data_IF_148114756493
#
_entry.id   IF_148114756493
#
_cell.length_a   1.000
_cell.length_b   1.000
_cell.length_c   1.000
_cell.angle_alpha   90.00
_cell.angle_beta   90.00
_cell.angle_gamma   90.00
#
_symmetry.space_group_name_H-M   'P 1'
#
loop_
_entity.id
_entity.type
_entity.pdbx_description
1 polymer ?
#
# COMPACT_ATOMS: atom_id res chain seq x y z
N UNK A 1 -35.21 -9.12 -40.20
CA UNK A 1 -34.10 -8.64 -41.22
C UNK A 1 -33.42 -7.61 -40.49
N UNK A 2 -32.23 -7.70 -40.47
CA UNK A 2 -31.08 -7.65 -41.22
C UNK A 2 -30.88 -7.33 -42.61
N UNK A 3 -30.08 -6.16 -42.25
CA UNK A 3 -28.98 -5.24 -42.92
C UNK A 3 -28.54 -3.81 -42.56
N UNK A 4 -27.06 -4.44 -42.18
CA UNK A 4 -25.83 -4.81 -43.22
C UNK A 4 -25.62 -3.52 -43.90
N UNK A 5 -24.53 -2.49 -43.74
CA UNK A 5 -24.40 -1.58 -44.51
C UNK A 5 -23.60 -1.39 -45.90
N UNK A 6 -23.71 -0.19 -46.09
CA UNK A 6 -22.88 0.33 -47.82
C UNK A 6 -22.76 1.72 -47.36
N UNK A 7 -22.43 2.87 -47.46
CA UNK A 7 -20.33 2.36 -48.01
C UNK A 7 -19.87 4.35 -48.08
N UNK A 8 -18.52 3.92 -47.94
CA UNK A 8 -18.53 5.64 -48.34
C UNK A 8 -17.94 5.64 -50.02
N UNK A 9 -18.24 6.60 -50.22
CA UNK A 9 -18.47 7.24 -51.70
C UNK A 9 -19.23 8.88 -51.88
N UNK A 10 -19.56 9.50 -51.18
CA UNK A 10 -20.51 10.86 -51.35
C UNK A 10 -19.82 11.98 -50.24
N UNK A 11 -19.60 11.98 -49.90
CA UNK A 11 -18.91 13.55 -49.41
C UNK A 11 -17.11 14.39 -50.30
N UNK A 12 -17.03 13.57 -51.28
CA UNK A 12 -15.97 14.11 -52.33
C UNK A 12 -16.14 15.18 -53.02
N UNK A 13 -17.51 15.98 -52.25
CA UNK A 13 -17.90 17.22 -52.99
C UNK A 13 -17.34 18.56 -52.26
N UNK A 14 -16.48 18.82 -51.33
CA UNK A 14 -16.19 19.93 -50.76
C UNK A 14 -15.27 20.20 -51.36
N UNK A 15 -14.39 20.01 -52.11
CA UNK A 15 -13.31 20.83 -52.99
C UNK A 15 -14.02 21.46 -54.21
N UNK A 16 -13.57 22.67 -54.58
CA UNK A 16 -13.42 23.75 -55.62
C UNK A 16 -15.31 24.42 -55.46
N UNK A 17 -14.41 25.80 -54.84
CA UNK A 17 -15.83 26.89 -54.96
C UNK A 17 -14.58 28.29 -54.29
N UNK A 18 -14.24 29.22 -55.26
CA UNK A 18 -13.79 30.56 -54.88
C UNK A 18 -12.44 31.04 -54.79
N UNK A 19 -11.52 30.59 -55.80
CA UNK A 19 -10.69 31.64 -55.79
C UNK A 19 -10.49 33.14 -55.92
N UNK A 20 -10.02 33.85 -55.29
CA UNK A 20 -9.85 35.64 -55.60
C UNK A 20 -8.94 36.26 -55.14
N UNK A 21 -8.12 36.00 -56.22
CA UNK A 21 -6.74 37.70 -55.42
C UNK A 21 -5.79 36.72 -55.66
N UNK A 22 -4.39 36.70 -56.58
CA UNK A 22 -3.31 36.43 -56.95
C UNK A 22 -3.01 37.60 -57.30
N UNK A 23 -1.68 38.30 -56.96
CA UNK A 23 -1.08 39.09 -57.35
C UNK A 23 -1.13 40.60 -57.55
N UNK A 24 0.06 40.99 -56.37
CA UNK A 24 0.85 42.02 -56.50
C UNK A 24 2.40 41.49 -55.52
N UNK A 25 3.44 41.69 -56.60
CA UNK A 25 4.75 42.20 -56.11
C UNK A 25 5.86 41.43 -55.31
N UNK A 26 5.94 39.91 -55.92
CA UNK A 26 7.69 39.82 -55.64
C UNK A 26 8.52 40.99 -56.24
N UNK A 27 9.61 40.95 -55.31
CA UNK A 27 11.03 41.84 -55.70
C UNK A 27 10.76 42.80 -55.15
N UNK A 28 11.25 43.18 -53.24
CA UNK A 28 11.98 43.93 -53.45
C UNK A 28 13.02 43.23 -52.01
N UNK A 29 14.20 43.65 -51.64
CA UNK A 29 15.59 43.47 -51.22
C UNK A 29 14.88 42.34 -49.97
N UNK A 30 16.23 41.50 -50.07
CA UNK A 30 17.23 41.51 -49.69
C UNK A 30 18.21 42.51 -48.66
N UNK A 31 17.59 42.81 -47.47
CA UNK A 31 18.57 43.96 -46.34
C UNK A 31 17.26 43.56 -45.64
N UNK A 32 18.02 42.71 -44.63
CA UNK A 32 18.11 43.14 -43.06
C UNK A 32 18.29 41.58 -42.63
N UNK A 33 20.06 41.15 -42.79
CA UNK A 33 20.87 40.24 -41.82
C UNK A 33 21.17 41.24 -40.90
N UNK A 34 20.70 41.12 -40.24
CA UNK A 34 21.17 41.23 -38.27
C UNK A 34 19.75 40.97 -37.39
N UNK A 35 19.21 39.79 -36.91
CA UNK A 35 18.92 39.09 -35.95
C UNK A 35 19.99 39.35 -34.97
N UNK A 36 20.54 39.96 -33.86
CA UNK A 36 21.49 39.64 -32.81
C UNK A 36 21.36 38.40 -32.23
N UNK A 37 22.46 37.26 -32.32
CA UNK A 37 22.74 36.63 -31.82
C UNK A 37 22.21 36.93 -30.16
N UNK A 38 20.98 37.20 -29.62
CA UNK A 38 20.11 36.61 -28.34
C UNK A 38 20.40 35.61 -27.72
N UNK A 39 21.57 35.07 -27.14
CA UNK A 39 21.86 34.13 -26.31
C UNK A 39 20.64 33.93 -25.59
N UNK A 40 19.85 32.88 -25.60
CA UNK A 40 18.66 32.46 -24.70
C UNK A 40 19.58 32.07 -23.74
N UNK A 41 19.97 32.63 -22.91
CA UNK A 41 20.57 32.28 -21.39
C UNK A 41 19.47 31.35 -20.98
N UNK A 42 19.75 30.07 -20.80
CA UNK A 42 18.87 28.90 -20.12
C UNK A 42 18.56 29.70 -18.88
N UNK A 43 17.50 30.04 -19.07
CA UNK A 43 16.54 30.29 -17.67
C UNK A 43 17.45 28.70 -17.20
N UNK A 44 18.14 29.02 -16.13
CA UNK A 44 18.89 27.36 -15.30
C UNK A 44 17.69 27.36 -14.17
N UNK A 45 16.49 26.86 -14.65
CA UNK A 45 15.39 26.25 -13.58
C UNK A 45 16.24 25.98 -12.08
N UNK A 46 16.03 26.31 -11.14
CA UNK A 46 16.62 26.36 -9.86
C UNK A 46 16.98 24.72 -9.59
N UNK A 47 18.21 24.10 -9.48
CA UNK A 47 18.65 23.15 -9.55
C UNK A 47 18.25 22.76 -8.39
N UNK A 48 16.83 21.72 -8.33
CA UNK A 48 16.24 21.21 -7.30
C UNK A 48 17.65 20.20 -6.61
N UNK A 49 17.58 20.09 -5.79
CA UNK A 49 18.09 19.13 -4.69
C UNK A 49 17.43 18.11 -5.20
N UNK A 50 18.75 17.14 -5.64
CA UNK A 50 17.93 15.64 -5.88
C UNK A 50 17.85 15.25 -4.92
N UNK A 51 16.70 14.18 -5.00
CA UNK A 51 15.94 13.34 -4.13
C UNK A 51 16.44 12.09 -3.30
N UNK A 52 17.17 11.60 -4.87
CA UNK A 52 17.70 10.43 -4.28
C UNK A 52 19.77 10.54 -5.10
N UNK A 53 20.50 10.26 -3.62
CA UNK A 53 21.97 10.84 -3.96
C UNK A 53 22.15 9.25 -3.53
N UNK A 54 22.39 8.18 -5.16
CA UNK A 54 23.18 6.92 -5.05
C UNK A 54 24.90 7.09 -5.10
N UNK A 55 25.19 7.26 -3.90
CA UNK A 55 26.69 7.20 -3.43
C UNK A 55 27.00 5.58 -3.19
N UNK A 56 26.04 4.79 -2.94
CA UNK A 56 27.02 3.01 -3.46
C UNK A 56 26.53 2.65 -4.55
N UNK A 57 26.09 3.21 -5.46
CA UNK A 57 25.55 2.56 -6.61
C UNK A 57 24.92 1.21 -6.58
N UNK A 58 24.28 1.54 -5.63
CA UNK A 58 22.89 0.00 -5.42
C UNK A 58 21.96 0.32 -6.86
N UNK A 59 21.51 0.90 -7.56
CA UNK A 59 20.92 0.70 -8.73
C UNK A 59 22.04 0.68 -9.81
N UNK A 60 21.82 -0.15 -9.66
CA UNK A 60 22.63 -1.60 -10.94
C UNK A 60 22.21 -1.10 -12.17
N UNK A 61 20.79 -0.27 -12.08
CA UNK A 61 19.85 0.09 -13.45
C UNK A 61 19.79 1.49 -13.24
N UNK A 62 20.06 2.51 -14.35
CA UNK A 62 19.78 3.81 -14.07
C UNK A 62 18.54 4.22 -13.82
N UNK A 63 17.59 3.34 -14.88
CA UNK A 63 16.39 3.17 -15.01
C UNK A 63 15.96 2.91 -13.22
N UNK A 64 16.09 2.38 -12.98
CA UNK A 64 15.56 2.31 -11.41
C UNK A 64 15.76 3.07 -10.17
N UNK A 65 17.16 3.80 -10.27
CA UNK A 65 16.93 4.72 -10.10
C UNK A 65 16.18 6.24 -10.39
N UNK A 66 16.16 6.49 -11.61
CA UNK A 66 15.35 7.03 -12.32
C UNK A 66 13.79 6.96 -11.84
N UNK A 67 13.17 6.04 -12.12
CA UNK A 67 11.60 5.67 -11.35
C UNK A 67 11.54 6.04 -10.19
N UNK A 68 12.59 5.37 -9.43
CA UNK A 68 12.10 6.09 -7.53
C UNK A 68 12.61 7.27 -7.64
N UNK A 69 13.14 8.10 -8.24
CA UNK A 69 13.79 9.45 -8.37
C UNK A 69 12.30 10.04 -8.75
N UNK A 70 11.73 10.09 -10.20
CA UNK A 70 10.55 10.71 -10.41
C UNK A 70 9.27 10.27 -9.19
N UNK A 71 9.45 8.75 -8.64
CA UNK A 71 8.00 8.75 -7.79
C UNK A 71 8.60 9.39 -6.15
N UNK A 72 9.54 10.10 -6.17
CA UNK A 72 9.98 10.99 -4.81
C UNK A 72 9.02 12.12 -4.96
N UNK A 73 9.59 12.94 -6.36
CA UNK A 73 8.98 14.28 -6.86
C UNK A 73 7.58 14.26 -7.10
N UNK A 74 6.84 13.18 -7.44
CA UNK A 74 5.41 12.80 -7.58
C UNK A 74 4.73 13.10 -6.44
N UNK A 75 5.41 12.55 -4.83
CA UNK A 75 5.25 12.40 -4.02
C UNK A 75 5.21 13.86 -3.33
N UNK A 76 6.31 14.18 -3.54
CA UNK A 76 6.04 16.14 -2.95
C UNK A 76 5.31 17.16 -4.14
N UNK A 77 5.17 16.93 -5.13
CA UNK A 77 4.27 17.41 -5.60
C UNK A 77 2.78 17.23 -5.35
N UNK A 78 2.77 16.26 -5.20
CA UNK A 78 1.16 15.53 -4.77
C UNK A 78 0.59 15.87 -2.86
N UNK A 79 1.77 15.62 -1.91
CA UNK A 79 1.44 15.32 -0.76
C UNK A 79 2.26 17.11 -0.41
N UNK A 80 3.25 17.48 -0.74
CA UNK A 80 4.24 18.56 0.10
C UNK A 80 5.34 18.07 0.45
N UNK A 81 4.97 16.82 1.70
CA UNK A 81 6.14 15.92 1.74
C UNK A 81 6.90 15.51 1.35
N UNK A 82 8.79 16.16 1.33
CA UNK A 82 9.64 15.55 0.74
C UNK A 82 10.61 14.27 1.29
N UNK A 83 10.45 13.05 0.61
CA UNK A 83 11.50 12.34 0.89
C UNK A 83 12.57 12.14 -0.02
N UNK A 84 13.93 12.51 1.14
CA UNK A 84 15.53 12.34 0.43
C UNK A 84 16.31 10.75 1.08
N UNK A 85 16.62 10.26 -0.23
CA UNK A 85 17.43 9.16 0.16
C UNK A 85 18.82 9.02 -0.57
N UNK A 86 19.36 8.54 0.42
CA UNK A 86 20.72 8.63 0.40
C UNK A 86 21.54 7.26 0.68
N UNK A 87 22.31 6.65 -0.81
CA UNK A 87 22.74 5.41 -0.18
C UNK A 87 24.29 5.48 0.22
N UNK A 88 24.92 4.83 1.00
CA UNK A 88 26.45 5.01 1.26
C UNK A 88 26.81 3.45 2.10
N UNK A 89 27.98 3.23 1.21
CA UNK A 89 28.96 2.18 1.50
C UNK A 89 29.35 2.96 2.51
N UNK A 90 28.65 2.06 3.88
CA UNK A 90 28.84 1.77 5.12
C UNK A 90 29.96 0.69 5.75
N UNK A 91 31.01 1.34 6.94
CA UNK A 91 31.38 0.18 7.68
C UNK A 91 31.03 -0.21 8.84
N UNK A 92 30.07 0.77 9.81
CA UNK A 92 29.30 1.08 10.42
C UNK A 92 27.95 1.42 10.74
N UNK A 93 27.41 -0.02 11.59
CA UNK A 93 26.14 -0.21 11.69
C UNK A 93 25.52 1.10 12.33
N UNK A 94 24.71 1.79 11.40
CA UNK A 94 23.93 2.88 12.01
C UNK A 94 22.61 2.11 12.76
N UNK A 95 22.48 2.99 14.01
CA UNK A 95 21.27 3.15 14.58
C UNK A 95 20.41 4.17 14.58
N UNK A 96 19.20 4.34 14.45
CA UNK A 96 18.73 5.65 14.29
C UNK A 96 18.99 6.93 14.91
N UNK A 97 19.54 7.20 15.63
CA UNK A 97 19.89 8.31 16.61
C UNK A 97 21.18 8.24 16.23
N UNK A 98 22.17 7.56 15.47
CA UNK A 98 23.52 7.77 15.31
C UNK A 98 23.60 8.75 13.75
N UNK A 99 22.37 8.37 13.01
CA UNK A 99 22.08 9.18 11.87
C UNK A 99 22.85 10.37 12.19
N UNK A 100 22.56 10.93 13.32
CA UNK A 100 23.36 12.53 13.47
C UNK A 100 24.23 12.60 13.51
N UNK A 101 25.38 11.81 14.12
CA UNK A 101 26.69 11.47 13.88
C UNK A 101 27.58 10.85 12.93
N UNK A 102 26.77 11.27 11.71
CA UNK A 102 27.29 10.60 10.40
C UNK A 102 28.06 12.14 10.09
N UNK A 103 29.14 11.66 9.57
CA UNK A 103 30.04 12.79 9.13
C UNK A 103 30.12 13.21 7.54
N UNK A 104 29.39 12.01 6.85
CA UNK A 104 29.27 12.08 5.49
C UNK A 104 29.02 13.35 5.08
N UNK A 105 29.47 14.06 3.97
CA UNK A 105 28.59 15.70 3.80
C UNK A 105 27.53 15.58 3.34
N UNK A 106 27.63 14.85 2.67
CA UNK A 106 25.52 14.45 1.90
C UNK A 106 24.77 14.46 3.30
N UNK A 107 24.67 13.60 3.89
CA UNK A 107 24.24 13.26 5.21
C UNK A 107 24.04 14.26 6.01
N UNK A 108 25.05 14.90 6.28
CA UNK A 108 24.77 16.27 7.24
C UNK A 108 23.89 17.53 6.56
N UNK A 109 24.63 18.05 4.92
CA UNK A 109 23.75 18.62 4.55
C UNK A 109 22.29 18.41 4.25
N UNK A 110 21.86 17.18 3.95
CA UNK A 110 20.48 17.09 3.92
C UNK A 110 20.20 16.85 5.34
N UNK A 111 20.70 16.29 6.20
CA UNK A 111 19.98 16.64 7.97
C UNK A 111 19.53 18.44 8.15
N UNK A 112 20.56 19.24 7.52
CA UNK A 112 20.65 20.66 7.74
C UNK A 112 19.33 20.98 6.75
N UNK A 113 19.14 21.06 6.09
CA UNK A 113 17.95 20.96 5.23
C UNK A 113 16.93 20.48 5.24
N UNK A 114 16.59 20.07 6.02
CA UNK A 114 15.48 18.50 6.85
C UNK A 114 14.27 20.04 7.47
N UNK A 115 13.60 19.95 6.94
CA UNK A 115 12.14 20.37 7.33
C UNK A 115 11.62 19.86 7.98
N UNK A 116 10.06 20.69 8.27
CA UNK A 116 9.19 19.64 9.70
C UNK A 116 8.45 18.47 8.52
N UNK A 117 8.29 18.59 6.98
CA UNK A 117 7.25 17.65 5.91
C UNK A 117 8.15 16.63 5.17
N UNK A 118 10.06 16.62 6.35
CA UNK A 118 10.58 15.84 5.11
C UNK A 118 10.82 14.73 6.08
N UNK A 119 11.35 13.90 4.87
CA UNK A 119 12.00 12.54 5.40
C UNK A 119 13.43 12.19 5.41
N UNK A 120 14.56 11.83 5.63
CA UNK A 120 15.40 11.70 5.69
C UNK A 120 16.02 9.70 5.68
N UNK A 121 16.15 9.14 4.05
CA UNK A 121 15.91 7.45 4.62
C UNK A 121 17.62 7.34 4.04
N UNK A 122 18.58 6.78 4.78
CA UNK A 122 19.53 6.40 4.99
C UNK A 122 19.85 5.15 4.51
N UNK A 123 20.23 4.53 3.24
CA UNK A 123 20.55 2.97 3.04
C UNK A 123 22.26 2.94 2.82
N UNK A 124 22.62 2.20 4.06
CA UNK A 124 23.83 1.48 4.15
C UNK A 124 24.06 -0.05 4.13
N UNK A 125 24.72 0.07 2.99
CA UNK A 125 25.47 -1.55 2.93
C UNK A 125 26.12 -2.25 3.51
N UNK A 126 25.95 -1.95 4.70
CA UNK A 126 26.85 -2.14 5.79
C UNK A 126 25.83 -3.81 6.47
N UNK A 127 27.12 -4.21 6.97
CA UNK A 127 26.11 -5.53 8.31
C UNK A 127 25.45 -4.86 8.70
N UNK A 128 23.89 -5.51 9.17
CA UNK A 128 23.07 -5.66 10.31
C UNK A 128 21.28 -4.74 9.43
N UNK A 129 21.23 -3.67 9.65
CA UNK A 129 20.22 -3.17 9.23
C UNK A 129 20.47 -1.84 8.07
N UNK A 130 19.65 -2.28 7.09
CA UNK A 130 20.99 -1.09 6.20
C UNK A 130 19.30 -0.01 5.76
N UNK A 131 18.88 0.06 6.28
CA UNK A 131 17.34 1.05 5.91
C UNK A 131 17.37 2.18 7.42
N UNK A 132 17.49 2.93 7.70
CA UNK A 132 18.02 4.18 8.66
C UNK A 132 17.03 5.40 8.28
N UNK A 133 16.08 5.55 9.42
CA UNK A 133 15.00 6.98 9.02
C UNK A 133 15.52 8.25 9.71
N UNK A 134 15.37 9.11 9.38
CA UNK A 134 14.54 10.66 10.16
C UNK A 134 13.77 11.60 9.90
N UNK A 135 12.74 11.13 10.80
CA UNK A 135 11.39 12.14 10.12
C UNK A 135 11.72 13.45 10.37
N UNK A 136 11.40 14.94 10.18
CA UNK A 136 10.66 15.78 10.56
C UNK A 136 9.16 15.64 11.78
N UNK A 137 9.18 16.64 12.39
CA UNK A 137 8.03 17.15 13.89
C UNK A 137 6.83 16.68 13.01
N UNK A 138 6.62 17.49 11.56
CA UNK A 138 5.73 16.96 10.70
C UNK A 138 5.15 16.06 10.19
N UNK A 139 6.17 15.39 9.95
CA UNK A 139 5.80 13.54 9.45
C UNK A 139 4.95 12.88 10.40
N UNK A 140 6.29 12.85 11.83
CA UNK A 140 6.33 12.52 13.03
C UNK A 140 4.54 12.08 13.66
N UNK A 141 4.06 13.21 13.29
CA UNK A 141 2.37 13.15 13.50
C UNK A 141 1.37 12.16 12.44
N UNK A 142 1.87 11.77 11.18
CA UNK A 142 1.64 11.15 10.22
C UNK A 142 1.90 9.61 10.50
N UNK A 143 3.57 9.41 10.62
CA UNK A 143 3.94 8.45 10.54
C UNK A 143 4.77 8.26 11.62
N UNK A 144 4.28 7.62 12.99
CA UNK A 144 4.60 7.20 14.30
C UNK A 144 6.28 6.35 14.56
N UNK A 145 6.90 7.02 15.28
CA UNK A 145 8.20 5.70 15.74
C UNK A 145 8.48 4.40 15.24
N UNK A 146 6.97 3.80 15.61
CA UNK A 146 6.90 2.51 15.59
C UNK A 146 6.69 2.27 13.67
N UNK A 147 6.33 3.08 13.41
CA UNK A 147 6.07 2.63 11.80
C UNK A 147 7.23 2.46 11.26
N UNK A 148 8.40 3.64 11.31
CA UNK A 148 10.13 3.21 10.84
C UNK A 148 10.38 2.10 11.13
N UNK A 149 10.15 2.10 12.68
CA UNK A 149 11.00 0.85 13.46
C UNK A 149 10.59 -0.71 12.87
N UNK A 150 9.06 -0.99 12.46
CA UNK A 150 8.30 -1.83 11.25
C UNK A 150 9.30 -2.22 9.95
N UNK A 151 9.16 -0.48 9.52
CA UNK A 151 9.15 -0.76 7.94
C UNK A 151 11.34 -0.99 7.85
N UNK A 152 12.11 -0.55 8.85
CA UNK A 152 13.43 -0.96 9.16
C UNK A 152 13.61 -2.74 9.27
N UNK A 153 12.86 -3.34 10.65
CA UNK A 153 13.09 -4.56 10.49
C UNK A 153 12.12 -5.29 8.97
N UNK A 154 11.28 -4.88 8.74
CA UNK A 154 10.66 -5.56 7.36
C UNK A 154 11.50 -5.82 6.08
N UNK A 155 11.79 -4.59 5.52
CA UNK A 155 12.13 -3.86 4.14
C UNK A 155 14.15 -3.93 4.44
N UNK A 156 14.88 -3.31 5.80
CA UNK A 156 15.94 -3.49 5.63
C UNK A 156 16.61 -4.46 6.56
N UNK A 157 16.52 -5.25 7.04
CA UNK A 157 16.43 -6.97 7.63
C UNK A 157 17.39 -7.79 6.78
N UNK A 158 18.95 -8.37 6.90
CA UNK A 158 19.64 -8.69 5.98
C UNK A 158 19.25 -10.04 5.21
N UNK A 159 17.98 -9.95 5.76
CA UNK A 159 17.64 -11.94 4.84
C UNK A 159 16.51 -11.26 3.73
N UNK A 160 15.87 -10.56 4.22
CA UNK A 160 15.10 -9.62 2.65
C UNK A 160 16.13 -8.65 1.81
N UNK A 161 17.16 -8.28 2.33
CA UNK A 161 18.05 -7.47 1.21
C UNK A 161 18.48 -8.84 0.67
N UNK A 162 19.08 -10.05 1.43
CA UNK A 162 19.90 -11.19 0.79
C UNK A 162 19.01 -11.69 -0.50
N UNK A 163 17.82 -11.76 0.20
CA UNK A 163 16.23 -12.27 -1.25
C UNK A 163 16.43 -11.57 -2.34
N UNK A 164 15.74 -10.06 -2.06
CA UNK A 164 15.62 -9.38 -2.66
C UNK A 164 16.52 -8.34 -3.29
N UNK A 165 17.20 -8.04 -2.64
CA UNK A 165 18.53 -6.84 -3.08
C UNK A 165 18.20 -5.59 -2.61
N UNK A 166 19.15 -5.07 -1.97
CA UNK A 166 19.52 -3.62 -1.32
C UNK A 166 18.51 -2.44 -2.43
N UNK A 167 18.34 -2.28 -3.72
CA UNK A 167 17.83 -1.36 -4.15
C UNK A 167 16.35 -1.44 -4.13
N UNK A 168 15.89 -3.09 -4.41
CA UNK A 168 14.15 -3.67 -4.11
C UNK A 168 14.35 -3.07 -2.90
N UNK A 169 15.41 -3.41 -1.53
CA UNK A 169 14.82 -3.02 -0.21
C UNK A 169 14.32 -1.46 -0.16
N UNK A 170 15.19 -1.02 -0.54
CA UNK A 170 14.69 0.58 -1.16
C UNK A 170 13.71 0.87 -1.42
N UNK A 171 13.30 0.54 -2.58
CA UNK A 171 12.05 0.96 -3.59
C UNK A 171 10.85 0.61 -2.76
N UNK A 172 11.18 -0.74 -2.04
CA UNK A 172 9.55 -0.78 -1.21
C UNK A 172 9.27 -0.23 -0.01
N UNK A 173 10.56 0.09 1.09
CA UNK A 173 10.16 1.12 2.16
C UNK A 173 9.87 2.67 1.43
N UNK A 174 10.50 2.74 0.47
CA UNK A 174 10.45 4.36 0.17
C UNK A 174 8.72 4.41 -0.36
N UNK A 175 8.39 3.51 -1.61
CA UNK A 175 7.17 3.23 -1.78
C UNK A 175 5.94 3.24 -0.80
N UNK A 176 6.23 2.45 0.14
CA UNK A 176 5.23 2.15 1.77
C UNK A 176 5.34 3.79 2.20
N UNK A 177 6.58 4.32 2.69
CA UNK A 177 6.23 6.07 3.07
C UNK A 177 5.59 6.73 2.30
N UNK A 178 5.48 6.82 1.05
CA UNK A 178 5.15 7.39 -0.05
C UNK A 178 3.65 6.93 -0.05
N UNK A 179 3.25 5.87 0.09
CA UNK A 179 1.81 5.70 0.06
C UNK A 179 1.05 6.04 1.19
N UNK A 180 1.64 6.07 2.30
CA UNK A 180 1.05 6.61 3.49
C UNK A 180 1.30 8.29 3.94
N UNK A 181 2.20 8.84 3.45
CA UNK A 181 2.42 10.13 2.98
C UNK A 181 1.10 10.41 2.39
N UNK A 182 0.91 10.41 1.03
CA UNK A 182 -0.24 10.56 -0.09
C UNK A 182 -1.80 10.39 0.96
N UNK A 183 -2.21 9.50 2.20
CA UNK A 183 -3.32 9.22 2.69
C UNK A 183 -3.68 10.43 3.58
N UNK A 184 -4.92 11.24 3.78
CA UNK A 184 -5.10 11.77 4.88
C UNK A 184 -4.85 10.71 5.87
N UNK A 185 -4.05 11.68 6.92
CA UNK A 185 -3.92 11.54 8.59
C UNK A 185 -2.61 10.38 8.51
N UNK A 186 -2.41 9.83 7.62
CA UNK A 186 -0.82 8.99 7.30
C UNK A 186 -1.00 7.56 7.77
N UNK A 187 -0.18 7.01 8.22
CA UNK A 187 -0.46 5.14 8.39
C UNK A 187 0.37 5.15 9.71
N UNK A 188 -0.62 4.29 10.93
CA UNK A 188 -0.23 3.69 11.86
C UNK A 188 0.93 2.68 11.65
N UNK A 189 0.47 1.74 10.81
CA UNK A 189 1.43 0.71 10.61
C UNK A 189 2.12 0.30 9.19
N UNK A 190 2.86 -0.34 8.73
CA UNK A 190 3.30 -0.47 7.36
C UNK A 190 2.33 -1.34 6.41
N UNK A 191 2.01 -0.94 5.67
CA UNK A 191 0.69 -1.65 4.40
C UNK A 191 1.80 -2.51 4.20
N UNK A 192 0.69 -3.64 3.47
CA UNK A 192 0.84 -4.98 2.97
C UNK A 192 0.85 -6.09 4.02
N UNK A 193 0.14 -7.07 3.42
CA UNK A 193 0.05 -8.03 4.39
C UNK A 193 0.46 -9.27 3.91
N UNK A 194 1.49 -9.64 4.59
CA UNK A 194 1.99 -10.79 4.87
C UNK A 194 1.78 -12.35 4.81
N UNK A 195 1.70 -13.32 4.37
CA UNK A 195 1.59 -14.14 4.60
C UNK A 195 0.91 -15.57 5.81
N UNK A 196 2.14 -15.06 6.86
CA UNK A 196 2.20 -15.44 7.99
C UNK A 196 1.36 -14.98 8.71
N UNK A 197 0.82 -13.27 8.36
CA UNK A 197 0.18 -12.80 9.14
C UNK A 197 -1.32 -12.93 8.97
N UNK A 198 -1.40 -13.35 7.57
CA UNK A 198 -2.96 -13.55 7.01
C UNK A 198 -3.13 -15.36 7.65
N UNK A 199 -2.38 -16.11 7.59
CA UNK A 199 -2.87 -17.27 8.13
C UNK A 199 -2.96 -17.23 9.56
N UNK A 200 -2.45 -16.30 10.48
CA UNK A 200 -2.69 -16.27 11.69
C UNK A 200 -4.25 -15.56 12.08
N UNK A 201 -3.99 -14.69 11.27
CA UNK A 201 -5.71 -13.99 11.39
C UNK A 201 -6.90 -15.07 10.63
N UNK A 202 -6.73 -15.91 9.67
CA UNK A 202 -7.63 -17.17 9.43
C UNK A 202 -7.96 -17.63 10.43
N UNK A 203 -6.89 -18.68 11.11
CA UNK A 203 -6.62 -18.94 12.40
C UNK A 203 -7.57 -18.22 13.11
N UNK A 204 -7.63 -17.18 13.77
CA UNK A 204 -8.22 -16.59 15.12
C UNK A 204 -10.17 -16.12 14.26
N UNK A 205 -9.96 -16.21 12.98
CA UNK A 205 -11.21 -16.36 12.38
C UNK A 205 -12.06 -17.54 12.85
N UNK A 206 -11.25 -18.48 12.19
CA UNK A 206 -11.81 -19.74 12.27
C UNK A 206 -11.92 -19.72 14.18
N UNK A 207 -11.15 -19.64 15.15
CA UNK A 207 -11.53 -19.71 16.68
C UNK A 207 -12.61 -19.16 17.01
N UNK A 208 -12.68 -17.57 16.45
CA UNK A 208 -13.98 -16.66 16.39
C UNK A 208 -15.38 -17.73 16.31
N UNK A 209 -15.16 -18.41 14.94
CA UNK A 209 -16.29 -19.16 14.77
C UNK A 209 -17.04 -20.59 15.65
N UNK A 210 -15.56 -20.97 15.82
CA UNK A 210 -16.18 -22.04 16.69
C UNK A 210 -16.70 -21.62 17.83
N UNK A 211 -16.20 -20.86 18.82
CA UNK A 211 -16.94 -20.07 19.71
C UNK A 211 -18.48 -19.66 19.42
N UNK A 212 -18.63 -18.75 18.67
CA UNK A 212 -19.81 -17.96 18.40
C UNK A 212 -20.89 -19.46 17.86
N UNK A 213 -20.41 -20.36 17.32
CA UNK A 213 -21.47 -21.64 16.96
C UNK A 213 -21.53 -22.53 18.04
N UNK A 214 -20.40 -22.88 18.76
CA UNK A 214 -20.55 -23.39 20.03
C UNK A 214 -21.51 -22.83 21.19
N UNK A 215 -21.46 -21.21 21.23
CA UNK A 215 -22.45 -20.46 22.34
C UNK A 215 -23.68 -20.67 21.54
N UNK A 216 -24.42 -21.10 20.37
CA UNK A 216 -25.50 -20.27 19.47
C UNK A 216 -25.84 -21.82 20.06
N UNK A 217 -25.05 -22.99 19.51
CA UNK A 217 -25.74 -24.58 20.09
C UNK A 217 -26.14 -24.74 21.58
N UNK A 218 -25.17 -23.66 22.34
CA UNK A 218 -25.73 -24.51 23.76
C UNK A 218 -26.90 -22.95 24.34
N UNK A 219 -27.39 -21.82 23.37
CA UNK A 219 -28.22 -21.65 23.99
C UNK A 219 -29.64 -21.95 23.49
N UNK A 220 -29.56 -22.62 22.31
CA UNK A 220 -30.75 -23.64 21.90
C UNK A 220 -31.20 -24.42 22.99
N UNK A 221 -30.10 -25.51 23.29
CA UNK A 221 -30.29 -26.77 24.40
C UNK A 221 -30.61 -26.10 25.61
N UNK A 222 -30.16 -25.16 26.23
CA UNK A 222 -30.63 -24.53 27.56
C UNK A 222 -31.99 -23.73 27.51
N UNK A 223 -32.44 -23.83 26.28
CA UNK A 223 -34.00 -23.19 25.65
C UNK A 223 -34.07 -21.75 25.97
N UNK A 224 -32.65 -21.42 25.51
CA UNK A 224 -32.60 -19.75 25.96
C UNK A 224 -32.90 -18.96 24.75
N UNK A 225 -32.59 -19.79 23.66
CA UNK A 225 -32.34 -19.45 22.26
C UNK A 225 -30.56 -18.85 21.66
N UNK A 226 -30.69 -19.29 20.35
CA UNK A 226 -29.66 -19.16 19.77
C UNK A 226 -28.74 -17.76 20.05
N UNK A 227 -29.88 -16.96 20.08
CA UNK A 227 -29.15 -15.25 19.62
C UNK A 227 -29.14 -14.70 21.36
N UNK A 228 -29.29 -15.75 22.45
CA UNK A 228 -29.13 -14.88 23.43
C UNK A 228 -28.01 -15.67 24.16
N UNK A 229 -27.49 -16.89 23.63
CA UNK A 229 -26.24 -17.94 23.94
C UNK A 229 -24.98 -17.30 22.82
N UNK A 230 -25.24 -16.63 21.63
CA UNK A 230 -24.56 -15.64 20.75
C UNK A 230 -23.68 -14.26 21.58
N UNK A 231 -24.98 -14.23 22.12
CA UNK A 231 -24.84 -12.57 23.03
C UNK A 231 -23.93 -12.67 24.07
N UNK A 232 -24.35 -13.89 24.45
CA UNK A 232 -23.19 -13.76 25.91
C UNK A 232 -21.64 -14.48 25.81
N UNK A 233 -21.71 -14.54 24.78
CA UNK A 233 -20.30 -15.13 24.22
C UNK A 233 -19.66 -13.94 23.19
N UNK A 234 -20.19 -12.58 23.22
CA UNK A 234 -19.96 -11.68 22.73
C UNK A 234 -18.76 -11.13 22.60
N UNK A 235 -17.80 -10.88 23.80
CA UNK A 235 -16.79 -10.25 24.33
C UNK A 235 -15.76 -11.45 23.57
N UNK A 236 -16.06 -12.62 23.59
CA UNK A 236 -14.57 -13.77 23.23
C UNK A 236 -14.70 -13.69 21.71
N UNK A 237 -16.07 -14.21 21.22
CA UNK A 237 -15.81 -13.99 19.94
C UNK A 237 -15.41 -12.89 18.69
N UNK A 238 -16.18 -11.62 20.04
CA UNK A 238 -15.67 -10.28 18.94
C UNK A 238 -14.36 -9.96 19.18
N UNK A 239 -13.71 -10.14 20.39
CA UNK A 239 -12.18 -9.98 20.54
C UNK A 239 -11.34 -10.93 19.20
N UNK A 240 -11.84 -11.91 19.36
CA UNK A 240 -11.05 -13.13 18.30
C UNK A 240 -11.25 -12.59 17.08
N UNK A 241 -12.68 -12.59 16.31
CA UNK A 241 -12.84 -11.97 14.63
C UNK A 241 -11.77 -10.61 14.64
N UNK A 242 -12.56 -9.54 15.50
CA UNK A 242 -12.54 -7.84 15.62
C UNK A 242 -10.74 -7.53 15.90
N UNK A 243 -10.21 -8.18 16.98
CA UNK A 243 -9.15 -7.56 17.62
C UNK A 243 -7.77 -8.26 16.45
N UNK A 244 -7.92 -9.85 16.67
CA UNK A 244 -7.19 -10.56 16.37
C UNK A 244 -6.81 -10.99 15.14
N UNK A 245 -7.97 -11.03 14.48
CA UNK A 245 -8.21 -11.38 12.72
C UNK A 245 -8.35 -9.97 12.22
N UNK A 246 -9.53 -9.33 12.09
CA UNK A 246 -9.92 -8.49 10.87
C UNK A 246 -8.78 -7.27 11.03
N UNK A 247 -8.74 -6.65 12.22
CA UNK A 247 -7.81 -5.30 12.76
C UNK A 247 -6.43 -5.02 12.13
N UNK A 248 -5.45 -6.31 12.26
CA UNK A 248 -4.50 -6.56 11.87
C UNK A 248 -4.43 -6.37 10.26
N UNK A 249 -5.07 -7.25 9.67
CA UNK A 249 -5.39 -7.40 7.93
C UNK A 249 -6.01 -6.29 7.52
N UNK A 250 -7.15 -5.44 8.01
CA UNK A 250 -7.81 -4.20 7.62
C UNK A 250 -6.81 -3.06 7.68
N UNK A 251 -6.33 -3.06 9.10
CA UNK A 251 -5.36 -1.79 9.08
C UNK A 251 -4.03 -1.84 8.31
N UNK A 252 -3.53 -3.01 7.88
CA UNK A 252 -2.72 -2.74 6.37
C UNK A 252 -3.34 -3.10 5.10
N UNK A 253 -4.33 -2.53 4.77
CA UNK A 253 -5.17 -2.57 3.81
C UNK A 253 -5.62 -3.95 2.81
N UNK A 254 -5.54 -4.79 3.78
CA UNK A 254 -5.69 -6.53 3.18
C UNK A 254 -7.53 -6.43 2.98
N UNK A 255 -8.35 -5.83 2.29
CA UNK A 255 -9.87 -5.99 2.12
C UNK A 255 -9.89 -6.91 2.10
N UNK A 256 -9.28 -7.67 1.06
CA UNK A 256 -10.13 -9.20 0.35
C UNK A 256 -9.70 -10.04 1.03
N UNK A 257 -8.34 -10.07 1.92
CA UNK A 257 -7.73 -11.09 2.94
C UNK A 257 -9.08 -10.82 4.12
N UNK A 258 -9.83 -9.38 4.59
CA UNK A 258 -10.43 -9.73 5.53
C UNK A 258 -11.59 -10.15 5.35
N UNK A 259 -12.49 -10.11 4.48
CA UNK A 259 -13.64 -10.68 3.33
C UNK A 259 -13.34 -11.99 3.54
N UNK A 260 -12.34 -12.40 3.36
CA UNK A 260 -12.19 -13.84 3.39
C UNK A 260 -12.03 -14.53 4.79
N UNK A 261 -11.61 -13.87 5.86
CA UNK A 261 -11.60 -13.76 7.21
C UNK A 261 -13.22 -14.35 7.45
N UNK A 262 -13.80 -13.34 7.53
CA UNK A 262 -15.33 -13.19 7.73
C UNK A 262 -16.08 -14.32 7.08
N UNK A 263 -15.90 -14.59 6.01
CA UNK A 263 -16.33 -15.89 5.23
C UNK A 263 -16.49 -17.20 6.12
N UNK A 264 -14.60 -17.57 6.47
CA UNK A 264 -14.71 -18.22 7.02
C UNK A 264 -15.35 -18.50 8.36
N UNK A 265 -15.11 -17.12 9.23
CA UNK A 265 -15.50 -16.74 10.32
C UNK A 265 -17.29 -17.74 10.23
N UNK A 266 -18.05 -16.77 9.71
CA UNK A 266 -19.65 -17.25 9.09
C UNK A 266 -19.41 -19.10 8.80
N UNK A 267 -18.97 -19.42 7.82
CA UNK A 267 -18.60 -21.25 7.60
C UNK A 267 -18.70 -21.76 8.89
N UNK A 268 -17.64 -21.34 9.48
CA UNK A 268 -17.62 -22.36 10.81
C UNK A 268 -18.24 -21.89 11.98
N UNK A 269 -18.92 -21.11 12.26
CA UNK A 269 -19.83 -20.84 13.49
C UNK A 269 -21.24 -21.44 12.33
N UNK A 270 -21.55 -21.33 10.85
CA UNK A 270 -22.43 -22.56 10.68
C UNK A 270 -22.34 -24.09 10.83
N UNK A 271 -20.91 -24.55 11.05
CA UNK A 271 -20.83 -25.98 11.12
C UNK A 271 -20.78 -26.29 12.64
N UNK A 272 -20.54 -25.28 13.77
CA UNK A 272 -20.71 -25.62 15.19
C UNK A 272 -21.53 -25.10 15.62
N UNK A 273 -22.43 -24.40 14.85
CA UNK A 273 -23.65 -23.98 15.28
C UNK A 273 -24.76 -25.35 15.24
N UNK A 274 -24.97 -26.21 14.26
CA UNK A 274 -25.38 -27.19 13.64
C UNK A 274 -24.79 -28.42 13.98
N UNK A 275 -23.64 -28.88 14.77
CA UNK A 275 -23.67 -30.27 15.07
C UNK A 275 -23.88 -30.34 16.67
N UNK A 276 -24.53 -29.23 16.78
CA UNK A 276 -24.96 -29.87 18.35
C UNK A 276 -26.82 -29.81 18.54
N UNK A 277 -27.81 -30.02 17.41
CA UNK A 277 -28.98 -30.48 17.46
C UNK A 277 -29.19 -31.97 18.10
N UNK A 278 -29.23 -32.65 19.10
CA UNK A 278 -29.22 -33.82 19.66
C UNK A 278 -30.92 -34.39 19.15
N UNK A 279 -31.85 -33.37 18.68
CA UNK A 279 -33.10 -34.25 18.36
C UNK A 279 -33.56 -34.78 16.94
N UNK A 280 -32.41 -34.60 15.79
CA UNK A 280 -33.41 -35.08 14.97
C UNK A 280 -33.03 -36.44 14.42
N UNK A 281 -32.50 -37.38 15.12
CA UNK A 281 -32.27 -38.90 14.93
C UNK A 281 -33.18 -40.06 15.44
N UNK A 282 -34.23 -39.62 16.24
CA UNK A 282 -34.94 -40.34 17.19
C UNK A 282 -36.42 -40.26 17.66
N UNK A 283 -36.78 -40.05 16.61
CA UNK A 283 -38.52 -39.69 16.62
C UNK A 283 -39.31 -40.60 15.30
N UNK A 284 -39.11 -42.16 15.29
CA UNK A 284 -39.98 -42.92 14.56
C UNK A 284 -39.89 -44.69 15.17
N UNK A 285 -40.27 -44.43 16.39
CA UNK A 285 -40.81 -45.93 16.64
C UNK A 285 -41.75 -45.93 17.84
N UNK A 286 -42.99 -45.14 18.18
CA UNK A 286 -43.56 -45.33 19.32
C UNK A 286 -45.26 -45.95 18.89
N UNK A 287 -44.43 -47.13 18.23
CA UNK A 287 -45.93 -48.08 17.40
C UNK A 287 -46.37 -48.46 18.63
N UNK A 288 -47.75 -47.20 18.57
CA UNK A 288 -48.83 -47.56 19.77
C UNK A 288 -49.41 -49.23 19.39
N UNK A 289 -49.37 -49.57 20.49
CA UNK A 289 -50.08 -51.50 21.04
C UNK A 289 -50.70 -51.03 22.36
N UNK A 290 -52.09 -49.88 22.03
CA UNK A 290 -53.05 -50.03 22.91
C UNK A 290 -54.17 -50.25 22.14
N UNK A 291 -55.06 -51.51 22.24
CA UNK A 291 -55.74 -52.23 21.14
C UNK A 291 -55.94 -53.61 21.92
N UNK A 292 -56.45 -54.45 22.68
CA UNK A 292 -57.00 -55.66 23.13
C UNK A 292 -57.45 -55.68 24.28
N UNK A 293 -58.41 -55.37 24.24
CA UNK A 293 -59.61 -55.92 25.85
C UNK A 293 -60.42 -56.84 25.29
N UNK A 294 -60.34 -58.24 26.46
CA UNK A 294 -61.39 -59.16 25.92
C UNK A 294 -60.74 -60.50 26.42
#
# INVERSE_FOLDING_TARGET
>A
GARAGASASALAEAALGSVRGAATAAAAAILLSCSPAGGALASEAPVQAPLLIDGAKVFRNAQAGALLESRLEQLRDASGHRVVVITRTGRDPLTGAQILAVDEPEVRDALREMGAEDVLVVVSTAEGNILQFRAGDGVATLLPDAFFAEEANRFGNLIFVREEGVAEATRQAVTAIATCLEKPGGCVVVPGVTGTLWGFSAAAAAVAGVIAGAATSYGRASGEGAAKGLLYASPLWIFALGGVSLFPVLARGGTMQGAADVALFVAVLALFARARDPGGAVAGDARNTDDDEW
#
